data_IF_244088493996
#
_entry.id   IF_244088493996
#
_cell.length_a   1.000
_cell.length_b   1.000
_cell.length_c   1.000
_cell.angle_alpha   90.00
_cell.angle_beta   90.00
_cell.angle_gamma   90.00
#
_symmetry.space_group_name_H-M   'P 1'
#
loop_
_entity.id
_entity.type
_entity.pdbx_description
1 polymer ?
#
# COMPACT_ATOMS: atom_id res chain seq x y z
N UNK A 1 -44.97 57.30 7.33
CA UNK A 1 -45.49 55.92 7.27
C UNK A 1 -44.47 55.08 6.48
N UNK A 2 -44.57 54.22 7.31
CA UNK A 2 -43.35 52.97 7.30
C UNK A 2 -43.59 52.12 5.82
N UNK A 3 -42.55 51.61 4.83
CA UNK A 3 -42.70 50.66 4.35
C UNK A 3 -41.07 50.02 4.17
N UNK A 4 -40.20 49.69 4.72
CA UNK A 4 -38.95 48.69 4.43
C UNK A 4 -39.48 47.39 5.03
N UNK A 5 -38.08 46.87 4.28
CA UNK A 5 -38.80 45.28 3.38
C UNK A 5 -38.88 45.04 2.04
N UNK A 6 -38.21 44.51 1.07
CA UNK A 6 -37.54 42.96 1.38
C UNK A 6 -36.14 43.09 0.29
N UNK A 7 -35.01 42.57 1.37
CA UNK A 7 -33.96 41.77 0.56
C UNK A 7 -34.27 40.75 -1.01
N UNK A 8 -33.87 40.86 -1.45
CA UNK A 8 -34.03 39.82 -2.73
C UNK A 8 -32.62 39.46 -3.21
N UNK A 9 -32.07 38.79 -2.62
CA UNK A 9 -30.50 38.21 -3.12
C UNK A 9 -30.89 37.36 -4.13
N UNK A 10 -30.40 37.41 -5.27
CA UNK A 10 -30.88 36.31 -6.00
C UNK A 10 -29.26 35.20 -6.01
N UNK A 11 -29.82 34.07 -5.24
CA UNK A 11 -28.86 33.11 -5.04
C UNK A 11 -28.40 32.41 -6.40
N UNK A 12 -27.59 32.68 -6.63
CA UNK A 12 -26.71 32.17 -8.12
C UNK A 12 -26.05 30.74 -7.65
N UNK A 13 -26.96 29.86 -7.62
CA UNK A 13 -25.81 28.36 -7.59
C UNK A 13 -24.95 28.62 -8.34
N UNK A 14 -23.78 28.77 -8.70
CA UNK A 14 -22.26 28.42 -9.60
C UNK A 14 -22.67 26.76 -9.30
N UNK A 15 -23.08 26.11 -9.99
CA UNK A 15 -22.74 24.49 -9.97
C UNK A 15 -21.64 24.49 -10.92
N UNK A 16 -20.47 24.12 -10.71
CA UNK A 16 -19.06 23.83 -10.46
C UNK A 16 -19.79 22.30 -11.31
N UNK A 17 -19.19 22.37 -11.74
CA UNK A 17 -19.02 20.34 -12.80
C UNK A 17 -18.20 19.92 -11.32
N UNK A 18 -18.43 19.12 -10.34
CA UNK A 18 -17.62 18.30 -9.27
C UNK A 18 -17.34 16.85 -10.34
N UNK A 19 -16.13 17.61 -11.00
CA UNK A 19 -15.30 16.16 -11.22
C UNK A 19 -15.04 15.57 -9.90
N UNK A 20 -15.55 14.78 -9.77
CA UNK A 20 -15.10 13.19 -9.18
C UNK A 20 -13.99 12.93 -9.52
N UNK A 21 -13.05 13.54 -9.30
CA UNK A 21 -11.49 12.72 -9.73
C UNK A 21 -11.22 12.12 -8.42
N UNK A 22 -11.81 11.38 -8.17
CA UNK A 22 -11.50 10.27 -6.94
C UNK A 22 -9.70 10.28 -7.11
N UNK A 23 -9.51 10.93 -6.93
CA UNK A 23 -7.75 10.47 -6.23
C UNK A 23 -8.00 9.85 -5.29
N UNK A 24 -8.26 8.25 -6.04
CA UNK A 24 -8.09 7.28 -6.07
C UNK A 24 -6.26 7.44 -5.51
N UNK A 25 -5.77 7.20 -4.25
CA UNK A 25 -4.40 6.71 -3.79
C UNK A 25 -4.20 5.75 -4.60
N UNK A 26 -2.92 6.16 -5.53
CA UNK A 26 -2.71 5.33 -6.54
C UNK A 26 -1.82 4.30 -6.37
N UNK A 27 -2.43 3.15 -5.03
CA UNK A 27 -0.95 2.55 -4.53
C UNK A 27 -0.68 1.66 -6.10
N UNK A 28 1.10 2.22 -5.60
CA UNK A 28 1.39 1.49 -6.62
C UNK A 28 1.54 0.35 -6.88
N UNK A 29 1.48 -0.35 -5.71
CA UNK A 29 1.08 -1.60 -6.02
C UNK A 29 -0.28 -2.35 -5.72
N UNK A 30 -0.53 -3.34 -6.31
CA UNK A 30 -2.09 -4.38 -5.83
C UNK A 30 -1.80 -5.04 -4.17
N UNK A 31 -0.12 -5.48 -4.09
CA UNK A 31 0.27 -6.24 -3.30
C UNK A 31 1.94 -6.33 -2.39
N UNK A 32 1.88 -6.16 -1.49
CA UNK A 32 3.10 -6.03 -0.55
C UNK A 32 3.58 -7.49 -0.31
N UNK A 33 4.64 -8.50 -0.75
CA UNK A 33 4.60 -9.83 -0.57
C UNK A 33 6.02 -9.74 0.33
N UNK A 34 5.64 -10.07 1.68
CA UNK A 34 6.70 -10.71 2.54
C UNK A 34 7.20 -12.03 2.85
N UNK A 35 8.21 -12.56 2.45
CA UNK A 35 8.93 -13.92 3.00
C UNK A 35 10.44 -14.10 3.40
N UNK A 36 10.69 -14.78 4.25
CA UNK A 36 11.92 -15.22 4.42
C UNK A 36 12.38 -16.29 3.42
N UNK A 37 13.77 -15.02 2.74
CA UNK A 37 14.01 -15.32 1.29
C UNK A 37 15.07 -16.97 1.47
N UNK A 38 15.83 -17.39 2.52
CA UNK A 38 15.93 -18.43 2.53
C UNK A 38 15.17 -19.64 2.45
N UNK A 39 14.14 -19.90 3.05
CA UNK A 39 13.06 -20.61 3.43
C UNK A 39 12.34 -21.08 2.15
N UNK A 40 11.61 -19.81 1.43
CA UNK A 40 10.61 -19.91 0.29
C UNK A 40 10.69 -19.41 -0.78
N UNK A 41 11.94 -18.56 -1.63
CA UNK A 41 12.59 -17.89 -2.80
C UNK A 41 11.75 -18.74 -3.83
N UNK A 42 12.62 -20.35 -3.97
CA UNK A 42 12.48 -20.77 -4.83
C UNK A 42 11.03 -21.90 -4.89
N UNK A 43 10.24 -21.43 -4.12
CA UNK A 43 9.21 -22.54 -4.00
C UNK A 43 7.73 -21.69 -3.99
N UNK A 44 6.91 -21.80 -2.95
CA UNK A 44 5.49 -21.51 -3.18
C UNK A 44 5.78 -19.77 -3.22
N UNK A 45 6.57 -19.12 -3.16
CA UNK A 45 7.02 -17.83 -3.14
C UNK A 45 7.20 -17.48 -4.51
N UNK A 46 7.67 -18.39 -5.45
CA UNK A 46 8.25 -17.27 -6.61
C UNK A 46 6.87 -17.95 -7.47
N UNK A 47 5.80 -19.01 -7.30
CA UNK A 47 4.57 -19.69 -7.69
C UNK A 47 3.45 -18.52 -7.65
N UNK A 48 3.85 -17.91 -6.19
CA UNK A 48 2.66 -16.70 -5.54
C UNK A 48 2.73 -15.54 -6.68
N UNK A 49 4.29 -15.41 -6.59
CA UNK A 49 4.71 -13.89 -7.38
C UNK A 49 4.39 -14.15 -9.29
N UNK A 50 5.05 -15.32 -9.33
CA UNK A 50 4.75 -15.82 -10.99
C UNK A 50 3.22 -15.83 -11.63
N UNK A 51 2.14 -16.10 -10.84
CA UNK A 51 0.47 -16.32 -10.79
C UNK A 51 0.41 -14.73 -10.79
N UNK A 52 0.46 -14.46 -9.94
CA UNK A 52 0.06 -12.92 -9.52
C UNK A 52 0.14 -11.92 -10.94
N UNK A 53 1.49 -12.10 -11.10
CA UNK A 53 1.97 -11.57 -12.41
C UNK A 53 1.09 -11.42 -13.55
N UNK A 54 1.04 -12.96 -14.25
CA UNK A 54 0.31 -13.70 -15.27
C UNK A 54 -0.93 -13.15 -15.13
N UNK A 55 -1.49 -12.79 -13.86
CA UNK A 55 -3.14 -12.21 -13.77
C UNK A 55 -2.89 -10.59 -13.56
N UNK A 56 -1.87 -10.29 -14.14
CA UNK A 56 -1.41 -8.29 -13.90
C UNK A 56 -1.89 -7.95 -12.48
N UNK A 57 -1.14 -8.66 -11.90
CA UNK A 57 -1.31 -8.27 -10.13
C UNK A 57 0.01 -7.62 -9.59
N UNK A 58 -0.21 -6.03 -9.37
CA UNK A 58 1.07 -5.76 -9.58
C UNK A 58 1.71 -5.96 -7.82
N UNK A 59 2.21 -6.65 -7.75
CA UNK A 59 3.43 -7.07 -6.67
C UNK A 59 4.78 -6.69 -6.57
N UNK A 60 4.88 -6.03 -4.92
CA UNK A 60 6.09 -5.96 -4.51
C UNK A 60 6.31 -7.34 -4.19
N UNK A 61 7.75 -7.50 -4.16
CA UNK A 61 8.61 -8.77 -4.19
C UNK A 61 9.23 -8.37 -3.09
N UNK A 62 9.28 -8.94 -1.71
CA UNK A 62 10.33 -8.42 -0.76
C UNK A 62 11.64 -9.28 -0.69
N UNK A 63 12.49 -9.07 -0.89
CA UNK A 63 13.62 -10.12 -1.73
C UNK A 63 14.74 -9.59 -0.34
N UNK A 64 14.63 -10.20 0.72
CA UNK A 64 15.50 -10.38 1.94
C UNK A 64 16.95 -10.39 1.54
N UNK A 65 17.34 -10.73 0.32
CA UNK A 65 18.95 -11.04 0.21
C UNK A 65 19.43 -9.64 -0.32
N UNK A 66 19.24 -8.50 0.08
CA UNK A 66 19.57 -7.30 0.91
C UNK A 66 20.14 -6.70 1.96
N UNK A 67 20.61 -7.97 2.71
CA UNK A 67 21.31 -7.67 4.03
C UNK A 67 21.90 -6.79 3.98
N UNK A 68 22.53 -5.65 3.04
CA UNK A 68 23.08 -4.16 2.84
C UNK A 68 22.18 -2.88 2.71
N UNK A 69 21.80 -2.52 4.51
CA UNK A 69 22.22 -1.16 4.81
C UNK A 69 20.77 -0.55 4.99
N UNK A 70 20.42 0.60 5.73
CA UNK A 70 19.81 1.11 6.34
C UNK A 70 18.85 2.07 5.00
N UNK A 71 19.09 2.17 4.09
CA UNK A 71 18.24 2.26 2.48
C UNK A 71 17.48 1.52 2.20
N UNK A 72 17.40 0.41 2.38
CA UNK A 72 16.58 -0.57 2.23
C UNK A 72 15.46 -0.26 3.03
N UNK A 73 15.69 -0.09 4.41
CA UNK A 73 14.31 0.13 5.22
C UNK A 73 13.44 0.92 4.88
N UNK A 74 13.91 2.12 4.43
CA UNK A 74 12.81 3.39 3.71
C UNK A 74 12.13 2.74 2.65
N UNK A 75 12.79 1.96 1.85
CA UNK A 75 12.10 1.98 0.65
C UNK A 75 11.02 0.82 0.66
N UNK A 76 11.45 -0.55 1.89
CA UNK A 76 10.12 -1.15 2.10
C UNK A 76 9.12 -0.75 2.91
N UNK A 77 9.44 0.44 3.53
CA UNK A 77 8.03 0.94 4.27
C UNK A 77 7.37 2.21 3.19
N UNK A 78 7.64 2.69 2.48
CA UNK A 78 7.25 3.25 1.17
C UNK A 78 6.90 2.08 0.13
N UNK A 79 6.87 0.78 0.29
CA UNK A 79 6.57 -0.17 -0.78
C UNK A 79 5.32 -0.79 -0.06
N UNK A 80 4.90 -1.13 1.60
CA UNK A 80 3.97 -1.11 2.06
C UNK A 80 2.81 0.09 2.01
N UNK A 81 3.53 1.05 2.37
CA UNK A 81 2.09 2.38 2.01
C UNK A 81 1.69 2.60 0.88
N UNK A 82 3.15 2.09 -0.58
CA UNK A 82 2.65 2.19 -1.47
C UNK A 82 1.65 0.68 -2.41
N UNK A 83 1.18 0.18 -1.22
CA UNK A 83 0.59 -1.39 -1.29
C UNK A 83 -0.97 -1.48 -1.20
N UNK A 84 -1.82 -1.99 -1.53
CA UNK A 84 -3.32 -2.35 -0.95
C UNK A 84 -3.50 -3.32 -0.38
N UNK A 85 -2.80 -4.30 -0.46
CA UNK A 85 -2.49 -5.39 0.88
C UNK A 85 -1.83 -6.22 1.38
N UNK A 86 -1.21 -6.00 2.52
CA UNK A 86 0.13 -7.27 2.34
C UNK A 86 -0.28 -8.86 2.43
N UNK A 87 0.33 -9.74 1.70
CA UNK A 87 0.48 -11.12 1.89
C UNK A 87 2.04 -11.18 2.17
N UNK A 88 2.10 -11.95 3.71
CA UNK A 88 3.09 -13.12 4.71
C UNK A 88 2.85 -14.61 4.49
N UNK A 89 4.48 -14.95 3.94
CA UNK A 89 4.74 -16.06 4.02
C UNK A 89 5.20 -16.47 4.83
N UNK A 90 4.72 -17.02 6.20
CA UNK A 90 5.40 -17.32 6.87
C UNK A 90 5.99 -19.05 7.06
N UNK A 91 7.02 -18.88 7.31
CA UNK A 91 8.04 -20.40 7.46
C UNK A 91 8.42 -20.39 8.43
N UNK A 92 9.42 -21.51 8.98
CA UNK A 92 10.00 -22.38 9.92
C UNK A 92 11.20 -21.22 10.68
N UNK A 93 11.80 -20.23 9.71
CA UNK A 93 13.07 -19.23 10.26
C UNK A 93 12.62 -17.73 9.81
N UNK A 94 11.41 -17.41 9.42
CA UNK A 94 10.43 -16.48 9.28
C UNK A 94 10.92 -15.99 10.60
N UNK A 95 10.45 -16.14 12.01
CA UNK A 95 10.58 -15.56 13.37
C UNK A 95 11.95 -15.45 13.44
N UNK A 96 13.30 -15.85 13.48
CA UNK A 96 14.20 -15.92 13.64
C UNK A 96 14.94 -14.77 12.65
N UNK A 97 14.67 -13.81 11.78
CA UNK A 97 15.05 -13.37 10.74
C UNK A 97 14.50 -11.54 11.71
N UNK A 98 15.68 -10.97 12.48
CA UNK A 98 15.16 -9.76 13.06
C UNK A 98 14.18 -8.67 11.80
N UNK A 99 14.92 -8.85 11.09
CA UNK A 99 14.69 -7.96 9.64
C UNK A 99 13.13 -8.38 9.33
N UNK A 100 12.61 -9.84 9.47
CA UNK A 100 11.43 -10.28 8.95
C UNK A 100 10.64 -9.80 10.20
N UNK A 101 10.93 -9.47 11.09
CA UNK A 101 9.82 -8.92 12.38
C UNK A 101 9.69 -7.46 12.54
N UNK A 102 10.91 -6.87 11.86
CA UNK A 102 11.03 -5.15 11.77
C UNK A 102 9.81 -4.96 10.48
N UNK A 103 9.97 -5.55 9.51
CA UNK A 103 8.79 -5.37 8.34
C UNK A 103 7.57 -5.86 9.11
N UNK A 104 7.26 -6.70 9.50
CA UNK A 104 6.08 -7.02 10.06
C UNK A 104 5.61 -6.54 10.94
N UNK A 105 6.43 -5.70 11.62
CA UNK A 105 5.60 -4.52 12.50
C UNK A 105 5.31 -3.35 11.95
N UNK A 106 6.08 -2.91 10.84
CA UNK A 106 5.92 -1.75 9.91
C UNK A 106 4.70 -2.19 9.12
N UNK A 107 4.36 -3.30 8.89
CA UNK A 107 2.89 -3.94 8.09
C UNK A 107 2.02 -2.98 9.32
N UNK A 108 2.09 -4.07 9.98
CA UNK A 108 1.12 -3.89 10.85
C UNK A 108 0.61 -2.33 11.49
N UNK A 109 1.96 -1.77 11.57
CA UNK A 109 1.48 -0.34 11.76
C UNK A 109 1.06 1.08 10.71
N UNK A 110 1.19 -0.05 9.42
CA UNK A 110 0.90 1.19 8.28
C UNK A 110 -0.43 0.59 8.03
N UNK A 111 -0.78 -0.48 8.94
CA UNK A 111 -2.63 -1.11 8.10
C UNK A 111 -3.64 -1.00 9.63
N UNK A 112 -3.15 -0.53 10.53
CA UNK A 112 -4.26 0.33 11.25
C UNK A 112 -5.05 1.38 11.21
#
# INVERSE_FOLDING_TARGET
MASVDTVNAFSSSSSLPFTDTFYEDRKKYDVYLSFRGSDTRNNITDRLYSTMNQKGIRTFRDDEQYEQGKSVHSELVRAIEDSKIAVIVLSQNYVFSTWCLAELAAIVECME
#
